data_IF_896645858616
#
_entry.id   IF_896645858616
#
_cell.length_a   1.000
_cell.length_b   1.000
_cell.length_c   1.000
_cell.angle_alpha   90.00
_cell.angle_beta   90.00
_cell.angle_gamma   90.00
#
_symmetry.space_group_name_H-M   'P 1'
#
loop_
_entity.id
_entity.type
_entity.pdbx_description
1 polymer ?
#
# COMPACT_ATOMS: atom_id res chain seq x y z
N UNK A 1 5.60 -7.65 -7.72
CA UNK A 1 4.57 -6.54 -6.31
C UNK A 1 5.75 -5.37 -6.31
N UNK A 2 5.20 -4.56 -5.77
CA UNK A 2 5.94 -3.30 -6.10
C UNK A 2 6.91 -2.56 -4.67
N UNK A 3 6.43 -2.78 -3.94
CA UNK A 3 6.99 -3.07 -2.45
C UNK A 3 6.90 -0.95 -2.28
N UNK A 4 5.38 -0.72 -2.47
CA UNK A 4 5.33 0.50 -2.51
C UNK A 4 4.49 0.98 -1.05
N UNK A 5 4.33 2.23 -0.52
CA UNK A 5 3.58 2.97 0.17
C UNK A 5 3.06 3.89 -0.11
N UNK A 6 1.62 3.96 -1.02
CA UNK A 6 0.80 4.90 -1.56
C UNK A 6 0.25 5.87 -0.22
N UNK A 7 0.14 5.36 0.45
CA UNK A 7 -0.27 6.61 1.25
C UNK A 7 -0.55 5.83 2.64
N UNK A 8 0.03 6.93 3.55
CA UNK A 8 0.10 6.65 5.16
C UNK A 8 -1.01 8.02 6.19
N UNK A 9 -1.21 7.59 7.28
CA UNK A 9 -1.89 8.57 7.87
C UNK A 9 -1.27 8.48 9.69
N UNK A 10 -0.74 9.14 10.21
CA UNK A 10 -0.09 9.49 11.36
C UNK A 10 -1.24 9.95 12.71
N UNK A 11 -0.85 8.93 13.26
CA UNK A 11 -1.87 8.74 14.75
C UNK A 11 -2.77 7.39 15.40
N UNK A 12 -3.55 7.84 15.85
CA UNK A 12 -4.19 6.46 16.54
C UNK A 12 -4.84 6.09 15.82
N UNK A 13 -5.19 4.98 15.11
CA UNK A 13 -6.41 3.98 14.52
C UNK A 13 -7.56 4.16 14.91
N UNK A 14 -8.53 4.88 14.23
CA UNK A 14 -9.92 5.74 14.75
C UNK A 14 -10.40 5.30 13.20
N UNK A 15 -12.06 5.36 13.23
CA UNK A 15 -11.99 5.19 11.75
C UNK A 15 -11.97 6.56 10.71
N UNK A 16 -12.05 7.98 11.15
CA UNK A 16 -11.82 8.88 10.74
C UNK A 16 -10.30 8.55 10.00
N UNK A 17 -9.67 7.93 10.49
CA UNK A 17 -7.94 7.97 10.17
C UNK A 17 -7.92 6.70 9.06
N UNK A 18 -8.81 5.66 9.38
CA UNK A 18 -8.79 4.39 8.62
C UNK A 18 -9.75 5.65 7.07
N UNK A 19 -10.65 6.16 7.21
CA UNK A 19 -11.35 7.13 6.23
C UNK A 19 -10.09 7.55 5.65
N UNK A 20 -10.00 8.48 5.96
CA UNK A 20 -8.93 9.23 5.35
C UNK A 20 -7.94 8.38 4.81
N UNK A 21 -7.07 7.29 5.25
CA UNK A 21 -6.21 6.77 4.73
C UNK A 21 -6.48 5.81 3.47
N UNK A 22 -7.59 5.50 3.72
CA UNK A 22 -8.45 5.08 2.12
C UNK A 22 -8.61 6.16 0.85
N UNK A 23 -9.23 7.17 1.30
CA UNK A 23 -8.81 8.29 0.57
C UNK A 23 -7.95 8.71 0.14
N UNK A 24 -6.99 8.80 0.56
CA UNK A 24 -5.72 9.15 -0.16
C UNK A 24 -5.20 8.21 -0.83
N UNK A 25 -5.19 6.75 -0.68
CA UNK A 25 -4.76 5.44 -1.29
C UNK A 25 -5.96 6.01 -3.00
N UNK A 26 -6.82 6.08 -2.21
CA UNK A 26 -7.88 6.25 -3.67
C UNK A 26 -7.03 7.22 -4.76
N UNK A 27 -6.66 8.47 -4.11
CA UNK A 27 -6.16 9.65 -4.82
C UNK A 27 -4.85 9.67 -5.58
N UNK A 28 -4.15 8.41 -5.62
CA UNK A 28 -2.78 8.32 -6.26
C UNK A 28 -3.10 6.95 -6.64
N UNK A 29 -4.58 6.54 -6.94
CA UNK A 29 -5.00 4.84 -7.19
C UNK A 29 -5.80 5.58 -8.80
N UNK A 30 -4.20 4.95 -9.86
CA UNK A 30 -4.88 4.51 -11.42
C UNK A 30 -6.18 4.11 -12.20
N UNK A 31 -6.74 3.42 -10.67
CA UNK A 31 -8.34 2.83 -11.23
C UNK A 31 -7.56 1.20 -11.29
N UNK A 32 -6.41 0.75 -10.75
CA UNK A 32 -5.82 -0.39 -10.56
C UNK A 32 -6.26 -1.43 -9.15
N UNK A 33 -5.99 -0.84 -8.50
CA UNK A 33 -6.03 -1.15 -7.02
C UNK A 33 -7.83 -1.70 -6.11
N UNK A 34 -8.03 -3.08 -6.35
CA UNK A 34 -9.14 -3.18 -6.37
C UNK A 34 -9.12 -4.54 -5.30
N UNK A 35 -7.92 -4.73 -4.87
CA UNK A 35 -7.76 -5.90 -3.81
C UNK A 35 -6.85 -5.48 -2.24
N UNK A 36 -7.75 -5.58 -1.41
CA UNK A 36 -6.93 -5.38 -0.26
C UNK A 36 -7.15 -6.61 0.58
N UNK A 37 -5.68 -6.56 1.50
CA UNK A 37 -5.86 -7.39 2.65
C UNK A 37 -5.44 -6.81 3.93
N UNK A 38 -5.73 -7.05 5.47
CA UNK A 38 -5.62 -6.33 6.62
C UNK A 38 -5.77 -7.65 7.40
N UNK A 39 -5.14 -6.90 8.77
CA UNK A 39 -4.96 -7.72 10.00
C UNK A 39 -6.94 -7.76 10.21
N UNK A 40 -7.07 -7.88 11.38
CA UNK A 40 -8.95 -8.35 12.29
C UNK A 40 -9.48 -6.59 12.70
N UNK A 41 -9.30 -5.44 11.57
CA UNK A 41 -9.17 -4.32 12.17
C UNK A 41 -11.03 -3.99 11.90
N UNK A 42 -11.66 -3.52 12.72
CA UNK A 42 -12.89 -3.34 12.20
C UNK A 42 -13.16 -2.06 11.07
N UNK A 43 -12.35 -1.12 11.18
CA UNK A 43 -12.52 -0.19 10.29
C UNK A 43 -12.38 0.04 9.48
N UNK A 44 -11.81 -1.02 8.61
CA UNK A 44 -11.44 -0.64 7.01
C UNK A 44 -12.58 -0.96 6.62
N UNK A 45 -13.38 -2.43 6.90
CA UNK A 45 -14.46 -2.65 6.06
C UNK A 45 -15.28 -1.00 5.54
N UNK A 46 -15.93 -0.40 6.62
CA UNK A 46 -16.24 0.69 6.24
C UNK A 46 -15.44 2.02 5.57
N UNK A 47 -14.39 1.62 5.60
CA UNK A 47 -13.26 2.83 5.10
C UNK A 47 -13.38 2.80 3.78
N UNK A 48 -13.17 1.28 3.19
CA UNK A 48 -13.01 0.65 1.92
C UNK A 48 -14.36 1.15 0.96
N UNK A 49 -15.26 0.84 2.16
CA UNK A 49 -16.34 0.94 1.18
C UNK A 49 -17.00 2.26 0.82
N UNK A 50 -16.18 3.37 1.39
CA UNK A 50 -16.80 4.54 1.87
C UNK A 50 -15.87 5.03 0.36
N UNK A 51 -14.66 4.62 0.39
CA UNK A 51 -13.54 5.16 -0.98
C UNK A 51 -13.89 4.24 -2.16
N UNK A 52 -14.23 2.87 -2.39
CA UNK A 52 -14.12 2.34 -3.51
C UNK A 52 -15.54 1.68 -3.75
N UNK A 53 -16.69 1.90 -2.93
CA UNK A 53 -17.93 1.77 -3.59
C UNK A 53 -18.64 2.26 -3.86
N UNK A 54 -19.88 2.13 -4.77
CA UNK A 54 -20.99 2.37 -5.77
C UNK A 54 -21.96 2.55 -5.26
N UNK A 55 -22.68 3.95 -5.45
CA UNK A 55 -24.04 3.70 -4.66
C UNK A 55 -25.17 3.05 -5.58
N UNK A 56 -25.68 2.12 -5.27
CA UNK A 56 -27.09 1.54 -5.48
C UNK A 56 -28.39 1.98 -5.74
N UNK A 57 -28.90 2.23 -6.52
CA UNK A 57 -30.24 2.19 -5.92
C UNK A 57 -31.47 1.05 -6.19
N UNK A 58 -31.77 0.41 -4.59
CA UNK A 58 -32.46 -0.86 -4.71
C UNK A 58 -33.50 -0.91 -5.50
N UNK A 59 -33.56 -1.90 -6.32
CA UNK A 59 -35.07 -2.41 -6.93
C UNK A 59 -36.27 -2.38 -6.34
N UNK A 60 -37.43 -1.42 -6.70
CA UNK A 60 -37.95 -1.48 -5.78
C UNK A 60 -39.11 -3.21 -5.87
N UNK A 61 -39.24 -3.51 -4.50
CA UNK A 61 -40.41 -5.13 -3.93
C UNK A 61 -41.61 -4.35 -4.30
N UNK A 62 -42.16 -4.54 -5.35
CA UNK A 62 -43.80 -4.02 -5.41
C UNK A 62 -43.96 -2.99 -5.79
N UNK A 63 -45.58 -2.38 -5.03
CA UNK A 63 -45.91 -0.80 -5.51
C UNK A 63 -46.66 -0.43 -4.64
N UNK A 64 -46.27 -0.83 -3.48
CA UNK A 64 -46.63 -0.03 -1.86
C UNK A 64 -45.39 0.22 -1.08
N UNK A 65 -45.60 1.05 -0.47
CA UNK A 65 -44.72 1.33 0.45
C UNK A 65 -43.64 2.43 0.12
N UNK A 66 -42.94 2.99 1.12
CA UNK A 66 -41.74 3.82 0.51
C UNK A 66 -40.93 3.11 -0.18
N UNK A 67 -39.95 3.79 -1.18
CA UNK A 67 -38.87 3.71 -2.00
C UNK A 67 -37.88 3.04 -1.47
N UNK A 68 -36.82 2.18 -1.41
CA UNK A 68 -36.25 1.93 -1.05
C UNK A 68 -34.59 3.11 -0.69
N UNK A 69 -34.41 3.10 0.00
CA UNK A 69 -33.29 3.98 0.39
C UNK A 69 -31.38 3.67 -0.59
N UNK A 70 -30.79 4.84 -1.98
CA UNK A 70 -29.44 4.23 -1.97
C UNK A 70 -28.70 3.64 -0.44
N UNK A 71 -28.15 2.55 -1.20
CA UNK A 71 -27.14 2.39 -0.16
C UNK A 71 -25.65 1.83 -1.17
N UNK A 72 -24.51 2.00 -0.28
CA UNK A 72 -23.92 2.03 -0.64
C UNK A 72 -22.79 0.32 -0.54
N UNK A 73 -22.79 -0.42 -2.01
CA UNK A 73 -22.64 -1.46 -2.20
C UNK A 73 -20.95 -1.59 -3.00
N UNK A 74 -20.16 -2.92 -2.21
CA UNK A 74 -18.76 -3.35 -3.07
C UNK A 74 -19.23 -3.32 -4.74
N UNK A 75 -18.04 -2.89 -5.69
CA UNK A 75 -18.00 -3.39 -7.18
C UNK A 75 -18.03 -4.48 -6.99
N UNK A 76 -17.98 -5.15 -7.98
CA UNK A 76 -18.08 -6.82 -8.34
C UNK A 76 -16.81 -7.31 -8.21
N UNK A 77 -15.80 -6.29 -8.85
CA UNK A 77 -14.35 -6.72 -8.98
C UNK A 77 -13.32 -6.04 -7.51
N UNK A 78 -14.53 -5.93 -6.42
CA UNK A 78 -13.46 -5.59 -5.08
C UNK A 78 -13.14 -6.78 -4.03
N UNK A 79 -12.26 -7.21 -4.00
CA UNK A 79 -11.49 -7.97 -2.99
C UNK A 79 -11.17 -7.52 -1.80
N UNK A 80 -11.87 -7.92 -0.50
CA UNK A 80 -11.19 -7.34 0.43
C UNK A 80 -11.10 -8.88 1.78
N UNK A 81 -10.36 -9.10 1.77
CA UNK A 81 -10.21 -9.81 3.03
C UNK A 81 -9.44 -10.13 4.07
N UNK A 82 -9.22 -10.35 5.13
CA UNK A 82 -9.01 -10.49 6.62
C UNK A 82 -7.89 -11.59 6.97
N UNK A 83 -6.69 -11.36 7.22
CA UNK A 83 -6.05 -12.60 8.20
C UNK A 83 -6.24 -12.47 9.60
N UNK A 84 -7.21 -13.94 10.00
CA UNK A 84 -7.90 -13.90 10.94
C UNK A 84 -6.70 -14.79 11.87
N UNK A 85 -5.87 -14.50 12.81
CA UNK A 85 -5.29 -15.27 14.24
C UNK A 85 -5.60 -15.32 15.16
N UNK A 86 -5.52 -16.99 15.75
CA UNK A 86 -6.50 -17.32 16.92
C UNK A 86 -5.27 -17.61 17.20
N UNK A 87 -5.12 -17.25 18.53
CA UNK A 87 -4.53 -17.31 19.60
C UNK A 87 -4.80 -17.95 20.93
N UNK A 88 -4.20 -19.12 21.64
CA UNK A 88 -3.82 -19.31 23.12
C UNK A 88 -2.94 -19.50 23.55
N UNK A 89 -3.12 -19.06 25.25
CA UNK A 89 -2.24 -18.32 25.97
C UNK A 89 -0.91 -17.26 25.55
N UNK A 90 -1.48 -16.53 24.78
CA UNK A 90 -0.39 -15.55 24.17
C UNK A 90 0.32 -15.78 22.93
N UNK A 91 0.62 -17.36 22.47
CA UNK A 91 0.97 -17.97 21.39
C UNK A 91 -0.04 -17.75 20.45
N UNK A 92 -0.05 -17.63 18.66
CA UNK A 92 -0.81 -17.86 17.66
C UNK A 92 -0.64 -19.49 17.37
N UNK A 93 -1.96 -19.98 17.44
CA UNK A 93 -2.18 -21.32 17.31
C UNK A 93 -2.85 -21.57 16.01
N UNK A 94 -3.59 -20.61 14.77
CA UNK A 94 -3.81 -21.24 14.06
C UNK A 94 -3.88 -19.74 12.94
N UNK A 95 -3.56 -19.22 11.98
CA UNK A 95 -4.14 -18.54 10.55
C UNK A 95 -5.35 -18.83 10.02
N UNK A 96 -6.24 -18.11 9.74
CA UNK A 96 -7.62 -18.54 9.21
C UNK A 96 -7.60 -17.10 8.16
N UNK A 97 -8.38 -17.27 6.90
CA UNK A 97 -8.47 -16.25 5.96
C UNK A 97 -10.32 -16.10 6.43
N UNK A 98 -10.36 -14.70 6.24
CA UNK A 98 -12.12 -14.27 6.25
C UNK A 98 -11.97 -13.18 5.22
N UNK A 99 -12.99 -13.87 3.73
CA UNK A 99 -12.91 -12.55 2.86
C UNK A 99 -14.64 -11.36 3.45
N UNK A 100 -14.48 -10.49 3.48
CA UNK A 100 -15.36 -9.33 3.56
C UNK A 100 -16.45 -8.72 2.28
N UNK A 101 -15.32 -8.51 1.34
CA UNK A 101 -15.66 -7.91 0.16
C UNK A 101 -15.27 -9.43 -1.48
N UNK A 102 -15.83 -9.77 -1.97
CA UNK A 102 -15.88 -10.92 -2.95
C UNK A 102 -16.13 -11.74 -2.91
N UNK A 103 -15.61 -12.73 -4.00
CA UNK A 103 -15.60 -14.17 -3.64
C UNK A 103 -14.47 -14.78 -3.44
N UNK A 104 -15.03 -16.28 -2.72
CA UNK A 104 -13.40 -16.87 -2.39
C UNK A 104 -12.68 -17.15 -4.12
N UNK A 105 -13.23 -17.36 -5.13
CA UNK A 105 -13.18 -17.53 -6.27
C UNK A 105 -11.97 -16.67 -6.87
N UNK A 106 -12.58 -15.32 -6.62
CA UNK A 106 -11.90 -13.85 -6.84
C UNK A 106 -10.36 -14.59 -6.01
N UNK A 107 -10.26 -14.69 -4.81
CA UNK A 107 -9.03 -14.28 -3.91
C UNK A 107 -8.41 -15.84 -4.36
N UNK A 108 -8.77 -16.64 -4.84
CA UNK A 108 -7.91 -18.10 -4.85
C UNK A 108 -6.86 -17.46 -6.58
N UNK A 109 -7.80 -17.18 -7.31
CA UNK A 109 -7.37 -16.60 -8.66
C UNK A 109 -6.16 -15.71 -7.96
N UNK A 110 -6.83 -14.67 -8.24
CA UNK A 110 -5.22 -13.17 -7.12
C UNK A 110 -4.01 -14.17 -6.81
N UNK A 111 -4.67 -15.09 -5.68
CA UNK A 111 -3.29 -15.86 -5.20
C UNK A 111 -2.47 -16.49 -5.95
N UNK A 112 -3.50 -17.35 -7.06
CA UNK A 112 -2.32 -17.90 -8.54
C UNK A 112 -1.73 -17.06 -9.26
N UNK A 113 -2.13 -15.96 -9.14
CA UNK A 113 -1.64 -15.51 -10.22
C UNK A 113 -0.42 -14.18 -9.64
N UNK A 114 -0.39 -14.55 -8.04
CA UNK A 114 0.61 -13.53 -7.10
C UNK A 114 1.86 -14.29 -7.44
N UNK A 115 3.34 -13.48 -7.52
CA UNK A 115 4.82 -13.73 -7.71
C UNK A 115 5.17 -14.16 -6.50
N UNK A 116 4.41 -13.86 -5.38
CA UNK A 116 5.19 -13.73 -4.01
C UNK A 116 4.61 -14.62 -3.18
N UNK A 117 3.64 -14.90 -3.34
CA UNK A 117 2.66 -15.64 -1.75
C UNK A 117 1.22 -16.26 -2.54
N UNK A 118 1.44 -17.48 -2.50
CA UNK A 118 -0.13 -18.45 -2.41
C UNK A 118 -1.06 -18.50 -1.53
N UNK A 119 -0.63 -17.51 -0.69
CA UNK A 119 -1.20 -17.45 1.24
C UNK A 119 -1.85 -15.88 1.32
N UNK A 120 -2.70 -15.75 1.99
CA UNK A 120 -2.85 -14.36 2.45
C UNK A 120 -2.60 -14.25 3.42
N UNK A 121 -1.49 -13.44 3.69
CA UNK A 121 -0.83 -12.58 4.66
C UNK A 121 -0.49 -11.15 4.48
N UNK A 122 -0.08 -10.85 6.09
CA UNK A 122 0.52 -9.45 6.11
C UNK A 122 2.02 -8.95 6.18
N UNK A 123 2.23 -10.00 5.71
CA UNK A 123 3.75 -10.19 5.73
C UNK A 123 4.66 -8.79 5.03
N UNK A 124 4.13 -8.47 4.29
CA UNK A 124 4.62 -7.19 3.55
C UNK A 124 4.35 -6.21 4.19
N UNK A 125 3.72 -5.99 5.00
CA UNK A 125 3.42 -4.28 5.77
C UNK A 125 3.83 -4.92 7.13
N UNK A 126 3.99 -5.95 7.61
CA UNK A 126 4.92 -6.55 8.70
C UNK A 126 6.19 -5.81 8.38
N UNK A 127 6.84 -6.28 7.57
CA UNK A 127 8.66 -6.22 6.91
C UNK A 127 8.66 -4.74 6.87
N UNK A 128 7.91 -3.86 6.10
CA UNK A 128 7.87 -2.83 5.83
C UNK A 128 7.57 -1.49 7.33
N UNK A 129 6.53 -2.36 8.52
CA UNK A 129 6.68 -1.78 10.05
C UNK A 129 8.24 -1.93 10.31
N UNK A 130 8.88 -3.05 10.21
CA UNK A 130 9.91 -3.71 10.65
C UNK A 130 11.07 -2.43 10.46
N UNK A 131 10.88 -2.22 9.34
CA UNK A 131 11.68 -0.97 8.37
C UNK A 131 11.66 0.11 8.97
N UNK A 132 10.31 0.70 8.48
CA UNK A 132 10.39 1.90 9.55
C UNK A 132 11.20 1.87 10.91
N UNK A 133 10.64 0.98 11.95
CA UNK A 133 11.15 1.03 13.19
C UNK A 133 12.80 1.05 13.33
N UNK A 134 13.32 0.69 12.72
CA UNK A 134 15.05 0.11 11.97
C UNK A 134 15.46 1.46 11.86
N UNK A 135 15.04 2.26 10.69
CA UNK A 135 15.65 3.44 10.09
C UNK A 135 15.02 4.44 10.75
N UNK A 136 14.06 4.83 11.05
CA UNK A 136 13.39 5.96 11.62
C UNK A 136 13.53 6.04 13.37
N UNK A 137 14.48 6.51 13.98
CA UNK A 137 14.86 6.79 15.11
C UNK A 137 13.34 7.21 16.29
N UNK A 138 12.64 8.06 15.39
CA UNK A 138 11.34 8.39 16.41
C UNK A 138 10.33 7.29 16.57
N UNK A 139 10.81 6.42 15.89
CA UNK A 139 9.96 5.08 15.78
C UNK A 139 10.31 4.20 17.41
N UNK A 140 11.64 4.52 17.98
CA UNK A 140 12.29 4.26 19.02
C UNK A 140 12.20 4.31 20.45
N UNK A 141 11.20 3.75 21.37
CA UNK A 141 10.40 3.99 22.55
C UNK A 141 11.88 4.52 23.65
N UNK A 142 11.30 5.22 24.37
CA UNK A 142 12.40 5.28 25.27
C UNK A 142 13.95 5.88 24.79
N UNK A 143 13.56 6.90 24.04
CA UNK A 143 14.90 7.62 23.43
C UNK A 143 14.41 9.24 23.14
N UNK A 144 15.44 10.07 23.12
CA UNK A 144 15.22 11.18 23.12
C UNK A 144 14.98 11.78 21.79
N UNK A 145 15.04 10.83 20.49
CA UNK A 145 14.46 11.48 19.34
C UNK A 145 13.12 11.46 19.32
N UNK A 146 11.97 11.62 19.76
CA UNK A 146 10.98 11.55 19.59
C UNK A 146 10.15 12.92 18.71
N UNK A 147 9.08 13.01 18.11
CA UNK A 147 8.41 14.31 17.91
C UNK A 147 7.27 15.01 18.67
N UNK A 148 7.83 16.20 18.86
CA UNK A 148 6.96 16.94 20.08
C UNK A 148 5.99 17.46 19.51
N UNK A 149 5.24 17.38 18.36
CA UNK A 149 4.42 17.42 17.01
C UNK A 149 3.99 16.69 15.69
N UNK A 150 3.12 16.46 15.59
CA UNK A 150 2.36 15.53 15.05
C UNK A 150 3.22 15.96 13.88
N UNK A 151 3.12 17.12 13.25
CA UNK A 151 4.04 17.54 11.87
C UNK A 151 4.88 17.05 11.85
N UNK A 152 5.75 17.20 12.92
CA UNK A 152 7.53 16.79 12.69
C UNK A 152 7.24 15.32 11.96
N UNK A 153 6.34 14.16 12.88
CA UNK A 153 6.46 13.31 12.50
C UNK A 153 5.90 12.71 10.82
N UNK A 154 5.23 13.58 10.63
CA UNK A 154 4.66 13.03 9.19
C UNK A 154 5.67 13.64 8.77
N UNK A 155 6.72 14.76 8.47
CA UNK A 155 7.81 15.53 8.03
C UNK A 155 8.59 13.94 7.86
N UNK A 156 8.85 13.46 8.91
CA UNK A 156 10.21 12.62 8.90
C UNK A 156 9.54 11.32 7.93
N UNK A 157 8.09 10.85 8.30
CA UNK A 157 7.54 9.82 7.63
C UNK A 157 7.85 9.71 6.21
N UNK A 158 7.30 11.41 5.79
CA UNK A 158 7.76 11.81 4.12
C UNK A 158 9.36 11.30 3.65
N UNK A 159 9.81 12.03 4.86
CA UNK A 159 11.81 12.02 3.83
C UNK A 159 12.09 10.03 4.26
N UNK A 160 11.53 9.36 5.59
CA UNK A 160 11.70 8.34 5.26
C UNK A 160 10.98 7.04 3.95
N UNK A 161 9.54 7.60 3.62
CA UNK A 161 9.15 7.23 2.32
C UNK A 161 9.86 7.43 1.29
N UNK A 162 10.20 8.53 1.42
CA UNK A 162 10.46 9.45 0.16
C UNK A 162 12.61 8.28 -0.64
N UNK A 163 13.37 8.17 1.01
CA UNK A 163 14.05 7.62 0.97
C UNK A 163 14.23 5.82 0.38
N UNK A 164 13.51 5.25 0.87
CA UNK A 164 12.85 3.81 0.72
C UNK A 164 12.42 3.69 -0.39
N UNK A 165 11.44 5.01 -1.13
CA UNK A 165 10.68 4.52 -2.19
C UNK A 165 12.05 5.17 -3.83
N UNK A 166 12.51 5.86 -3.93
CA UNK A 166 13.39 7.09 -4.61
C UNK A 166 15.13 6.15 -4.54
N UNK A 167 15.59 6.12 -3.49
CA UNK A 167 17.20 6.18 -3.02
C UNK A 167 17.41 4.22 -2.49
N UNK A 168 16.73 3.72 -1.92
CA UNK A 168 16.89 2.11 -1.31
C UNK A 168 16.68 1.37 -2.55
N UNK A 169 17.47 0.67 -3.18
CA UNK A 169 17.48 -0.77 -4.34
C UNK A 169 17.22 -1.75 -3.06
N UNK A 170 16.00 -2.85 -3.38
CA UNK A 170 15.47 -3.82 -2.55
C UNK A 170 16.01 -5.15 -3.26
N UNK A 171 16.51 -6.39 -2.71
CA UNK A 171 16.61 -7.31 -2.85
C UNK A 171 15.69 -7.93 -3.85
N UNK A 172 14.58 -8.16 -3.22
CA UNK A 172 13.40 -8.84 -4.31
C UNK A 172 12.92 -7.62 -5.34
N UNK A 173 13.70 -6.56 -5.77
CA UNK A 173 12.61 -6.02 -6.57
C UNK A 173 13.56 -5.71 -7.87
N UNK A 174 15.17 -6.74 -7.21
CA UNK A 174 16.95 -7.09 -8.47
C UNK A 174 15.84 -7.41 -9.76
N UNK A 175 16.51 -6.82 -11.12
CA UNK A 175 16.34 -7.28 -12.48
C UNK A 175 17.59 -7.82 -12.97
N UNK A 176 17.31 -9.03 -13.45
CA UNK A 176 18.68 -9.55 -14.34
C UNK A 176 18.85 -9.24 -15.20
N UNK A 177 20.12 -9.25 -15.50
CA UNK A 177 21.42 -8.28 -16.49
C UNK A 177 21.38 -9.47 -17.16
N UNK A 178 20.84 -9.23 -19.18
CA UNK A 178 21.01 -10.19 -19.96
C UNK A 178 21.60 -9.72 -21.06
N UNK A 179 22.83 -9.32 -21.99
CA UNK A 179 24.11 -10.89 -20.90
C UNK A 179 24.21 -10.22 -19.44
N UNK A 180 25.26 -10.73 -18.97
CA UNK A 180 25.59 -10.73 -17.86
C UNK A 180 27.00 -9.57 -18.19
N UNK A 181 26.90 -8.10 -17.38
CA UNK A 181 28.03 -7.34 -17.53
C UNK A 181 29.51 -7.97 -16.47
N UNK A 182 30.59 -7.88 -17.77
CA UNK A 182 31.90 -7.99 -17.24
C UNK A 182 32.16 -7.35 -15.67
N UNK A 183 32.47 -7.23 -15.04
CA UNK A 183 32.96 -6.85 -13.75
C UNK A 183 34.96 -6.01 -13.92
N UNK A 184 35.09 -4.80 -13.56
CA UNK A 184 36.39 -4.51 -13.82
C UNK A 184 37.16 -5.58 -13.07
N UNK A 185 37.86 -6.26 -13.69
CA UNK A 185 38.87 -7.18 -13.28
C UNK A 185 38.89 -8.56 -13.17
N UNK A 186 39.45 -9.68 -12.29
CA UNK A 186 38.71 -11.29 -12.40
C UNK A 186 37.21 -11.14 -11.51
N UNK A 187 36.99 -10.23 -11.57
CA UNK A 187 35.52 -10.11 -10.38
C UNK A 187 34.44 -11.34 -11.09
N UNK A 188 33.47 -12.08 -10.91
CA UNK A 188 32.55 -12.49 -11.36
C UNK A 188 31.60 -11.18 -11.84
N UNK A 189 30.79 -11.66 -13.31
CA UNK A 189 30.07 -10.85 -13.89
C UNK A 189 28.79 -9.68 -12.55
N UNK A 190 28.36 -8.91 -13.57
CA UNK A 190 27.40 -8.33 -12.70
C UNK A 190 26.05 -8.90 -12.98
N UNK A 191 25.16 -9.33 -12.74
CA UNK A 191 23.92 -10.37 -13.06
C UNK A 191 22.96 -9.49 -12.95
N UNK A 192 23.19 -8.69 -11.51
CA UNK A 192 21.68 -8.04 -11.12
C UNK A 192 21.76 -6.62 -11.06
N UNK A 193 20.79 -5.79 -12.06
CA UNK A 193 20.44 -4.49 -11.61
C UNK A 193 19.40 -4.28 -10.49
N UNK A 194 20.36 -2.98 -9.71
CA UNK A 194 19.49 -2.42 -8.26
C UNK A 194 18.39 -1.71 -8.89
N UNK A 195 17.29 -1.97 -8.45
CA UNK A 195 16.27 -1.98 -8.35
C UNK A 195 15.32 -0.94 -7.24
N UNK A 196 14.48 0.26 -7.19
CA UNK A 196 13.80 0.59 -6.22
C UNK A 196 12.57 0.57 -6.58
N UNK A 197 11.29 1.25 -5.54
CA UNK A 197 10.40 0.39 -5.31
C UNK A 197 9.68 1.64 -6.68
N UNK A 198 9.95 2.97 -6.81
CA UNK A 198 9.92 3.76 -7.66
C UNK A 198 9.76 3.48 -9.57
N UNK A 199 11.72 2.48 -9.06
CA UNK A 199 11.51 2.10 -10.52
C UNK A 199 10.56 1.20 -11.14
N UNK A 200 10.59 0.38 -10.36
CA UNK A 200 9.43 -1.04 -10.27
C UNK A 200 8.54 -0.07 -11.20
N UNK A 201 7.66 0.46 -10.46
CA UNK A 201 6.69 1.20 -11.38
C UNK A 201 6.70 2.23 -12.29
N UNK A 202 8.12 2.24 -12.87
CA UNK A 202 8.58 3.10 -14.17
C UNK A 202 7.98 4.88 -13.53
N UNK A 203 7.90 5.42 -12.55
CA UNK A 203 8.39 6.71 -12.15
C UNK A 203 9.20 7.30 -11.92
N UNK A 204 10.43 6.39 -11.89
CA UNK A 204 11.87 6.82 -12.32
C UNK A 204 12.57 5.84 -12.81
N UNK A 205 13.65 6.10 -13.78
CA UNK A 205 14.19 5.01 -14.51
C UNK A 205 16.24 4.74 -13.92
N UNK A 206 16.27 5.55 -12.66
CA UNK A 206 17.34 5.15 -12.12
C UNK A 206 16.59 5.27 -10.40
N UNK A 207 18.17 5.10 -9.87
CA UNK A 207 18.29 4.95 -8.16
C UNK A 207 18.92 6.53 -8.10
N UNK A 208 17.64 7.01 -7.13
CA UNK A 208 18.30 8.24 -6.48
C UNK A 208 19.15 8.39 -5.58
N UNK A 209 20.09 9.93 -5.84
CA UNK A 209 20.79 10.30 -4.18
C UNK A 209 19.99 10.86 -3.35
N UNK A 210 20.86 10.90 -2.39
CA UNK A 210 19.61 11.64 -1.36
C UNK A 210 19.97 13.01 -1.45
N UNK A 211 21.15 13.73 -2.04
CA UNK A 211 21.37 14.82 -2.48
C UNK A 211 20.06 15.01 -3.32
N UNK A 212 19.92 14.07 -4.50
CA UNK A 212 18.81 14.61 -5.45
C UNK A 212 17.41 14.57 -5.18
N UNK A 213 17.28 13.41 -4.44
CA UNK A 213 15.69 13.62 -3.71
C UNK A 213 15.65 14.17 -2.77
N UNK A 214 16.31 15.59 -2.24
CA UNK A 214 16.51 16.53 -1.04
C UNK A 214 16.74 17.89 -1.94
N UNK A 215 16.98 18.21 -3.03
CA UNK A 215 16.92 18.90 -4.54
C UNK A 215 16.20 19.36 -5.33
N UNK A 216 15.27 17.47 -5.60
CA UNK A 216 14.59 17.99 -6.48
C UNK A 216 13.37 18.87 -6.68
N UNK A 217 13.14 19.59 -7.23
CA UNK A 217 11.83 20.45 -7.54
C UNK A 217 10.60 19.91 -8.17
N UNK A 218 9.65 19.76 -7.10
CA UNK A 218 8.31 19.22 -7.57
C UNK A 218 7.87 19.95 -8.57
N UNK A 219 7.59 19.71 -10.19
CA UNK A 219 6.99 20.72 -10.73
C UNK A 219 5.48 20.76 -10.37
N UNK A 220 5.25 22.11 -10.95
CA UNK A 220 3.51 22.87 -10.34
C UNK A 220 3.03 21.94 -10.80
N UNK A 221 1.77 21.98 -10.52
CA UNK A 221 0.50 20.45 -10.89
C UNK A 221 0.24 21.64 -11.92
N UNK A 222 0.10 20.77 -12.92
CA UNK A 222 -0.24 21.33 -13.92
C UNK A 222 -2.16 21.16 -13.97
N UNK A 223 -2.37 22.39 -14.03
CA UNK A 223 -3.82 22.86 -14.23
C UNK A 223 -4.23 22.32 -15.51
N UNK A 224 -5.20 20.83 -15.00
CA UNK A 224 -6.00 20.95 -16.65
C UNK A 224 -7.28 21.58 -16.85
N UNK A 225 -6.75 22.75 -17.57
CA UNK A 225 -7.65 23.30 -18.19
C UNK A 225 -7.19 23.06 -19.20
N UNK A 226 -7.96 21.81 -19.99
CA UNK A 226 -7.45 21.59 -21.52
C UNK A 226 -8.49 22.43 -22.43
N UNK A 227 -8.00 23.68 -22.56
CA UNK A 227 -8.76 24.58 -23.51
C UNK A 227 -9.15 23.99 -24.70
N UNK A 228 -9.88 23.76 -25.51
CA UNK A 228 -10.32 23.29 -26.68
C UNK A 228 -9.75 24.06 -27.37
N UNK A 229 -9.32 23.19 -28.35
CA UNK A 229 -9.14 23.77 -29.89
C UNK A 229 -9.77 22.89 -31.11
#
# INVERSE_FOLDING_TARGET
MHKIVPAFVAGKISQENADLLLQKTKDVNDGSLHVFFSDQRPHYKDAILKSFGHWVQPERQGSRGPWPQPRLEPPPDLLYAQVVKHRRKGRVVKVTDKIVFGTPEMLQDYLDRSPVSQHLNTAFIERQNGTMRHQNRRFTRKTWGFSKKDEWMVRQLHLSLGYYHFCWAHGGLRQEIKPPLPTKGSGSPKKWREVTPMMSIGVTDHKWTLEELLTFRVPPANSSTVKGH
#
